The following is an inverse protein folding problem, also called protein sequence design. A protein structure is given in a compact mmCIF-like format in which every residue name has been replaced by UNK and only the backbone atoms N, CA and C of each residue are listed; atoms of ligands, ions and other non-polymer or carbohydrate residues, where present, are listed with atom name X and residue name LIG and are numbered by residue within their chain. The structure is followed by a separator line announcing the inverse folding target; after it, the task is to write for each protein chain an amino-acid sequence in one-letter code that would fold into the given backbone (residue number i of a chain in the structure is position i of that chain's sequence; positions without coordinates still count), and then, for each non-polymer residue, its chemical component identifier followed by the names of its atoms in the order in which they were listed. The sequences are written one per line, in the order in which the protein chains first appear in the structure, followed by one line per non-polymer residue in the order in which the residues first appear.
data_IF_942736565441
#
_entry.id   IF_942736565441
#
_cell.length_a   1.000
_cell.length_b   1.000
_cell.length_c   1.000
_cell.angle_alpha   90.00
_cell.angle_beta   90.00
_cell.angle_gamma   90.00
#
_symmetry.space_group_name_H-M   'P 1'
#
loop_
_entity.id
_entity.type
_entity.pdbx_description
1 polymer ?
#
# COMPACT_ATOMS: atom_id res chain seq x y z
N UNK A 1 -98.47 47.44 -2.92
CA UNK A 1 -99.58 46.46 -2.11
C UNK A 1 -98.68 45.57 -1.57
N UNK A 2 -98.85 45.23 -0.04
CA UNK A 2 -98.92 44.30 0.64
C UNK A 2 -96.96 43.64 0.97
N UNK A 3 -96.39 43.89 1.94
CA UNK A 3 -96.16 43.59 3.08
C UNK A 3 -95.59 41.72 3.16
N UNK A 4 -94.76 41.25 3.70
CA UNK A 4 -94.32 41.51 5.11
C UNK A 4 -93.06 40.35 5.13
N UNK A 5 -91.86 40.82 5.76
CA UNK A 5 -91.28 40.62 7.45
C UNK A 5 -90.93 39.19 7.29
N UNK A 6 -89.82 38.53 7.45
CA UNK A 6 -89.31 37.74 8.84
C UNK A 6 -88.15 37.81 8.98
N UNK A 7 -87.81 38.17 10.41
CA UNK A 7 -86.31 38.09 10.98
C UNK A 7 -86.28 36.28 10.80
N UNK A 8 -84.60 35.91 10.68
CA UNK A 8 -84.32 35.13 11.56
C UNK A 8 -82.86 35.46 12.36
N UNK A 9 -82.46 35.99 12.87
CA UNK A 9 -81.01 36.23 13.51
C UNK A 9 -80.34 34.92 14.07
N UNK A 10 -79.41 33.98 13.26
CA UNK A 10 -79.06 32.98 13.47
C UNK A 10 -77.61 33.56 14.08
N UNK A 11 -76.83 32.81 15.13
CA UNK A 11 -75.66 33.66 16.06
C UNK A 11 -74.27 33.14 15.28
N UNK A 12 -73.15 33.64 15.07
CA UNK A 12 -71.80 33.23 14.54
C UNK A 12 -70.95 32.93 15.63
N UNK A 13 -71.17 31.33 15.24
CA UNK A 13 -69.99 30.43 16.36
C UNK A 13 -68.64 31.07 15.63
N UNK A 14 -68.17 31.90 16.57
CA UNK A 14 -66.30 32.01 17.16
C UNK A 14 -65.69 30.97 16.56
N UNK A 15 -65.47 30.59 15.54
CA UNK A 15 -64.40 29.40 15.49
C UNK A 15 -62.86 30.04 16.12
N UNK A 16 -62.17 29.88 17.57
CA UNK A 16 -61.23 30.15 17.97
C UNK A 16 -60.26 28.85 16.72
N UNK A 17 -59.60 29.83 16.17
CA UNK A 17 -58.03 29.03 15.64
C UNK A 17 -57.33 29.26 16.60
N UNK A 18 -56.91 28.26 17.52
CA UNK A 18 -55.74 28.35 18.18
C UNK A 18 -54.24 27.95 16.96
N UNK A 19 -53.49 28.94 17.14
CA UNK A 19 -52.13 28.96 16.36
C UNK A 19 -51.13 28.28 17.09
N UNK A 20 -51.25 27.11 17.38
CA UNK A 20 -49.74 26.11 17.52
C UNK A 20 -48.59 26.80 17.20
N UNK A 21 -48.14 27.88 17.68
CA UNK A 21 -46.82 28.01 17.63
C UNK A 21 -46.32 27.31 18.17
N UNK A 22 -45.67 26.55 17.60
CA UNK A 22 -44.78 25.31 17.58
C UNK A 22 -43.31 26.61 17.63
N UNK A 23 -42.90 26.37 18.84
CA UNK A 23 -41.30 27.23 19.26
C UNK A 23 -40.66 26.37 18.23
N UNK A 24 -39.78 26.86 17.37
CA UNK A 24 -38.48 25.97 17.13
C UNK A 24 -37.77 26.49 17.74
N UNK A 25 -37.30 26.15 18.91
CA UNK A 25 -36.05 25.94 19.82
C UNK A 25 -35.14 26.77 18.49
N UNK A 26 -34.11 26.99 18.67
CA UNK A 26 -33.30 27.30 18.14
C UNK A 26 -32.18 26.30 18.47
N UNK A 27 -31.52 25.38 17.04
CA UNK A 27 -30.66 24.36 17.62
C UNK A 27 -29.48 25.08 17.74
N UNK A 28 -28.98 24.70 19.16
CA UNK A 28 -27.96 25.21 19.36
C UNK A 28 -26.31 24.89 18.39
N UNK A 29 -26.08 26.02 17.80
CA UNK A 29 -25.21 25.75 16.84
C UNK A 29 -23.84 24.98 17.69
N UNK A 30 -24.25 24.05 17.10
CA UNK A 30 -22.69 23.02 17.50
C UNK A 30 -21.56 23.16 17.00
N UNK A 31 -20.59 23.46 17.73
CA UNK A 31 -18.93 24.07 17.63
C UNK A 31 -17.92 22.74 17.79
N UNK A 32 -17.23 22.48 16.53
CA UNK A 32 -16.21 21.31 16.40
C UNK A 32 -15.74 21.22 18.04
N UNK A 33 -15.67 21.97 19.06
CA UNK A 33 -15.06 21.79 20.53
C UNK A 33 -16.05 20.62 21.39
N UNK A 34 -17.51 21.28 20.89
CA UNK A 34 -18.51 20.38 21.62
C UNK A 34 -18.44 19.01 20.75
N UNK A 35 -18.28 18.86 19.85
CA UNK A 35 -18.00 17.40 19.18
C UNK A 35 -16.45 16.56 19.52
N UNK A 36 -15.56 17.36 19.96
CA UNK A 36 -14.52 16.85 20.51
C UNK A 36 -15.21 16.19 22.05
N UNK A 37 -15.98 17.36 23.28
CA UNK A 37 -15.89 17.07 23.92
C UNK A 37 -17.38 15.55 24.07
N UNK A 38 -18.05 15.42 23.12
CA UNK A 38 -18.91 14.21 22.24
C UNK A 38 -18.17 13.13 22.36
N UNK A 39 -16.67 13.12 21.70
CA UNK A 39 -15.86 11.84 21.52
C UNK A 39 -15.22 11.50 22.55
N UNK A 40 -15.25 12.43 23.59
CA UNK A 40 -14.77 11.48 25.23
C UNK A 40 -15.60 10.24 25.55
N UNK A 41 -16.35 10.32 24.99
CA UNK A 41 -17.67 9.10 25.55
C UNK A 41 -17.38 8.01 24.96
N UNK A 42 -16.15 7.91 23.90
CA UNK A 42 -15.76 6.62 23.45
C UNK A 42 -16.75 5.99 22.13
N UNK A 43 -17.11 4.32 22.38
CA UNK A 43 -18.05 4.14 21.45
C UNK A 43 -19.58 4.26 21.55
N UNK A 44 -19.76 5.05 23.28
CA UNK A 44 -21.30 5.06 23.59
C UNK A 44 -22.00 6.44 22.61
N UNK A 45 -20.34 7.32 22.34
CA UNK A 45 -20.58 8.85 21.67
C UNK A 45 -21.00 8.01 20.21
N UNK A 46 -20.70 7.36 19.18
CA UNK A 46 -21.07 7.21 18.06
C UNK A 46 -22.47 7.34 17.46
N UNK A 47 -23.59 7.15 17.59
CA UNK A 47 -25.05 7.64 17.70
C UNK A 47 -24.60 9.05 17.55
N UNK A 48 -24.47 9.83 18.39
CA UNK A 48 -24.82 11.51 18.28
C UNK A 48 -23.54 11.72 17.48
N UNK A 49 -22.45 10.77 17.41
CA UNK A 49 -21.54 11.63 15.88
C UNK A 49 -22.03 11.10 15.03
N UNK A 50 -22.64 9.94 14.57
CA UNK A 50 -23.22 9.91 12.86
C UNK A 50 -24.04 11.27 12.71
N UNK A 51 -24.93 11.91 13.64
CA UNK A 51 -25.87 12.80 13.33
C UNK A 51 -25.26 13.77 13.00
N UNK A 52 -24.32 14.57 13.80
CA UNK A 52 -23.02 15.00 13.13
C UNK A 52 -22.61 15.20 12.12
N UNK A 53 -22.54 14.21 10.99
CA UNK A 53 -22.19 13.77 9.69
C UNK A 53 -22.50 14.50 9.08
N UNK A 54 -24.09 14.79 9.80
CA UNK A 54 -25.37 15.70 8.93
C UNK A 54 -25.39 17.05 9.07
N UNK A 55 -24.31 17.66 9.96
CA UNK A 55 -24.64 19.36 10.37
C UNK A 55 -24.06 20.04 9.19
N UNK A 56 -24.72 21.10 9.08
CA UNK A 56 -24.31 21.96 7.70
C UNK A 56 -23.26 22.56 7.97
N UNK A 57 -22.82 22.62 9.01
CA UNK A 57 -20.99 23.12 9.14
C UNK A 57 -20.01 22.29 9.29
N UNK A 58 -19.63 22.62 8.09
CA UNK A 58 -18.55 21.90 7.62
C UNK A 58 -17.06 21.53 8.39
N UNK A 59 -16.99 22.60 9.33
CA UNK A 59 -16.26 22.27 10.77
C UNK A 59 -16.51 21.18 11.92
N UNK A 60 -18.22 21.22 12.07
CA UNK A 60 -18.44 20.32 13.10
C UNK A 60 -18.53 18.58 12.13
N UNK A 61 -18.91 18.63 10.94
CA UNK A 61 -18.79 17.29 10.18
C UNK A 61 -17.30 16.57 10.44
N UNK A 62 -16.23 17.78 10.03
CA UNK A 62 -14.70 17.10 9.55
C UNK A 62 -14.66 17.24 11.38
N UNK A 63 -14.37 17.29 12.29
CA UNK A 63 -14.64 17.12 13.80
C UNK A 63 -15.40 15.56 14.06
N UNK A 64 -16.42 15.69 13.46
CA UNK A 64 -17.92 14.52 13.99
C UNK A 64 -16.31 13.43 13.31
N UNK A 65 -16.10 13.33 11.78
CA UNK A 65 -15.40 12.02 11.14
C UNK A 65 -13.91 11.75 11.98
N UNK A 66 -13.25 12.67 12.75
CA UNK A 66 -11.56 12.50 13.49
C UNK A 66 -12.55 11.96 14.36
N UNK A 67 -13.46 12.21 15.18
CA UNK A 67 -13.89 11.48 16.89
C UNK A 67 -14.36 10.07 16.36
N UNK A 68 -15.00 9.71 15.01
CA UNK A 68 -15.16 8.44 14.69
C UNK A 68 -13.97 7.49 14.06
N UNK A 69 -12.95 8.38 13.61
CA UNK A 69 -11.73 8.11 13.58
C UNK A 69 -10.93 7.76 14.74
N UNK A 70 -10.68 8.24 15.56
CA UNK A 70 -10.39 8.06 17.04
C UNK A 70 -10.65 6.84 17.90
N UNK A 71 -12.26 6.99 18.01
CA UNK A 71 -13.16 5.80 18.37
C UNK A 71 -12.33 4.17 17.70
N UNK A 72 -12.38 4.31 16.37
CA UNK A 72 -11.66 3.31 15.90
C UNK A 72 -12.40 1.89 16.11
N UNK A 73 -12.92 1.38 16.51
CA UNK A 73 -14.00 -0.02 16.53
C UNK A 73 -14.46 -0.03 15.05
N UNK A 74 -15.30 -1.61 14.93
CA UNK A 74 -16.02 -2.16 14.12
C UNK A 74 -17.12 -0.86 13.69
N UNK A 75 -17.71 -0.41 15.24
CA UNK A 75 -19.15 -0.06 14.67
C UNK A 75 -18.56 1.79 13.51
N UNK A 76 -17.21 2.42 14.10
CA UNK A 76 -16.57 3.41 13.13
C UNK A 76 -16.59 3.04 11.92
N UNK A 77 -17.19 1.78 11.00
CA UNK A 77 -16.42 1.83 9.85
C UNK A 77 -17.83 2.36 8.88
N UNK A 78 -18.92 2.03 9.26
CA UNK A 78 -20.06 2.56 8.14
C UNK A 78 -20.36 3.94 8.45
N UNK A 79 -20.26 4.41 9.84
CA UNK A 79 -20.02 5.62 9.41
C UNK A 79 -19.30 6.43 8.53
N UNK A 80 -17.53 5.96 8.67
CA UNK A 80 -16.63 6.42 7.96
C UNK A 80 -16.97 6.05 6.64
N UNK A 81 -17.26 4.77 5.89
CA UNK A 81 -18.08 5.07 4.58
C UNK A 81 -19.24 6.01 4.48
N UNK A 82 -20.06 6.28 5.14
CA UNK A 82 -20.75 7.50 5.02
C UNK A 82 -19.85 8.88 4.59
N UNK A 83 -18.81 8.99 5.57
CA UNK A 83 -18.60 10.07 5.04
C UNK A 83 -17.83 10.26 3.84
N UNK A 84 -17.27 8.92 3.56
CA UNK A 84 -16.77 9.43 1.90
C UNK A 84 -17.71 9.59 1.11
N UNK A 85 -18.75 9.94 1.30
CA UNK A 85 -19.48 10.72 -0.13
C UNK A 85 -20.24 11.77 0.44
N UNK A 86 -19.44 12.47 1.20
CA UNK A 86 -19.82 13.70 1.50
C UNK A 86 -18.89 14.71 0.46
N UNK A 87 -19.94 16.01 -0.02
CA UNK A 87 -19.27 17.02 -1.09
C UNK A 87 -17.99 17.18 -0.50
N UNK A 88 -17.77 17.51 0.56
CA UNK A 88 -16.47 18.32 1.34
C UNK A 88 -15.41 17.43 1.11
N UNK A 89 -13.91 17.48 0.32
CA UNK A 89 -12.92 17.10 0.05
C UNK A 89 -11.75 16.90 1.33
N UNK A 90 -12.54 17.44 2.65
CA UNK A 90 -11.77 17.38 3.70
C UNK A 90 -12.17 16.42 4.71
N UNK A 91 -13.27 16.75 4.98
CA UNK A 91 -14.69 15.00 5.32
C UNK A 91 -14.35 13.85 4.62
N UNK A 92 -13.95 13.82 3.13
CA UNK A 92 -14.00 12.24 2.47
C UNK A 92 -12.52 12.43 2.99
N UNK A 93 -11.15 13.54 2.92
CA UNK A 93 -10.19 12.85 3.22
C UNK A 93 -10.13 12.19 4.54
N UNK A 94 -10.37 12.78 5.65
CA UNK A 94 -10.26 12.04 7.05
C UNK A 94 -11.25 10.50 7.40
N UNK A 95 -12.39 10.53 6.28
CA UNK A 95 -13.11 8.97 6.60
C UNK A 95 -11.86 8.03 5.93
N UNK A 96 -11.13 8.28 4.46
CA UNK A 96 -10.10 7.92 3.85
C UNK A 96 -9.18 7.74 4.73
N UNK A 97 -8.58 8.60 5.50
CA UNK A 97 -7.41 8.17 6.59
C UNK A 97 -8.39 7.40 8.38
N UNK A 98 -9.23 7.62 8.26
CA UNK A 98 -10.07 6.70 9.37
C UNK A 98 -10.07 5.55 8.96
N UNK A 99 -10.52 4.80 8.01
CA UNK A 99 -10.12 3.77 7.29
C UNK A 99 -9.71 2.72 7.17
N UNK A 100 -8.63 3.44 6.77
CA UNK A 100 -7.14 3.11 6.49
C UNK A 100 -6.52 2.73 8.17
N UNK A 101 -6.66 3.54 8.71
CA UNK A 101 -6.32 3.57 10.34
C UNK A 101 -6.97 2.24 11.44
N UNK A 102 -8.11 2.10 10.86
CA UNK A 102 -8.72 0.81 11.42
C UNK A 102 -7.92 -0.66 11.27
N UNK A 103 -7.82 -0.44 9.94
CA UNK A 103 -7.05 -1.86 9.50
C UNK A 103 -5.37 -1.81 9.70
N UNK A 104 -5.03 -0.57 9.74
CA UNK A 104 -3.52 -0.62 9.57
C UNK A 104 -3.21 0.96 10.75
N UNK A 105 -3.03 0.61 12.23
CA UNK A 105 -3.28 1.59 12.99
C UNK A 105 -1.74 1.80 13.30
N UNK A 106 -1.76 3.56 13.17
CA UNK A 106 -0.30 4.27 13.11
C UNK A 106 -0.13 4.68 11.65
N UNK A 107 -0.58 4.55 10.69
CA UNK A 107 -0.45 4.77 9.13
C UNK A 107 -0.53 5.71 8.80
N UNK A 108 -1.98 6.72 9.40
CA UNK A 108 -1.84 8.00 9.15
C UNK A 108 -1.96 8.78 10.65
N UNK A 109 -0.80 9.68 11.09
CA UNK A 109 -0.98 10.43 12.19
C UNK A 109 -2.19 10.73 12.67
N UNK A 110 -2.89 10.68 13.20
CA UNK A 110 -4.43 11.60 14.30
C UNK A 110 -3.76 12.27 15.17
N UNK A 111 -4.74 13.38 15.19
CA UNK A 111 -4.35 14.13 16.74
C UNK A 111 -3.15 15.43 16.74
N UNK A 112 -2.94 15.88 17.71
CA UNK A 112 -2.48 17.03 17.91
C UNK A 112 -0.95 17.24 16.83
N UNK A 113 -0.12 16.37 17.42
CA UNK A 113 0.90 15.93 16.19
C UNK A 113 0.77 16.11 14.85
N UNK A 114 0.15 15.51 14.25
CA UNK A 114 -0.28 15.72 12.86
C UNK A 114 -0.69 17.20 12.16
N UNK A 115 -1.13 18.70 13.08
CA UNK A 115 -1.79 19.49 13.13
C UNK A 115 -0.29 20.14 13.06
N UNK A 116 0.76 20.07 13.86
CA UNK A 116 1.80 20.68 14.29
C UNK A 116 3.08 20.29 13.02
N UNK A 117 3.05 18.61 12.18
CA UNK A 117 3.58 18.79 11.04
C UNK A 117 3.11 19.43 9.53
N UNK A 118 2.00 19.63 9.67
CA UNK A 118 1.29 19.77 8.44
C UNK A 118 1.57 21.52 8.57
N UNK A 119 1.73 22.28 9.67
CA UNK A 119 1.87 23.55 9.25
C UNK A 119 3.49 24.02 8.94
N UNK A 120 4.56 22.70 9.01
CA UNK A 120 5.71 22.87 9.09
C UNK A 120 6.23 22.59 7.84
N UNK A 121 5.61 21.30 7.30
CA UNK A 121 5.47 20.35 6.12
C UNK A 121 5.85 20.44 5.18
N UNK A 122 6.57 21.45 3.91
CA UNK A 122 6.62 21.44 2.07
C UNK A 122 5.90 20.38 1.97
N UNK A 123 5.26 20.22 0.77
CA UNK A 123 4.61 19.33 0.40
C UNK A 123 5.67 17.55 -0.04
N UNK A 124 6.44 17.96 0.05
CA UNK A 124 7.50 16.74 -0.19
C UNK A 124 7.27 15.32 0.60
N UNK A 125 6.51 16.17 2.39
CA UNK A 125 6.44 14.52 3.02
C UNK A 125 4.80 13.84 2.96
N UNK A 126 4.13 14.52 2.04
CA UNK A 126 2.76 13.79 1.67
C UNK A 126 3.49 12.60 0.82
N UNK A 127 4.26 12.27 -0.01
CA UNK A 127 4.76 11.60 -1.09
C UNK A 127 5.88 10.42 -0.27
N UNK A 128 6.28 10.66 0.78
CA UNK A 128 6.97 9.27 1.80
C UNK A 128 6.27 8.06 2.01
N UNK A 129 4.99 7.47 1.19
CA UNK A 129 4.63 6.34 1.42
C UNK A 129 5.99 5.36 1.35
N UNK A 130 6.47 4.63 2.08
CA UNK A 130 7.69 3.44 1.62
C UNK A 130 6.14 2.48 0.73
N UNK A 131 6.46 1.83 -0.26
CA UNK A 131 6.08 0.82 -1.13
C UNK A 131 5.71 -0.55 -0.29
N UNK A 132 6.59 -0.50 0.85
CA UNK A 132 6.16 -1.76 1.94
C UNK A 132 4.94 -1.69 2.54
N UNK A 133 4.17 -1.10 2.74
CA UNK A 133 3.35 -0.29 4.25
C UNK A 133 2.41 -1.07 3.61
N UNK A 134 1.86 -1.72 3.94
CA UNK A 134 0.75 -2.55 3.45
C UNK A 134 0.07 -3.61 4.44
N UNK A 135 -1.26 -3.67 5.02
CA UNK A 135 -1.86 -5.06 5.70
C UNK A 135 -1.20 -5.94 5.41
N UNK A 136 -1.51 -6.72 6.71
CA UNK A 136 -0.87 -7.90 7.04
C UNK A 136 -1.68 -9.40 6.22
N UNK A 137 -1.16 -10.37 5.68
CA UNK A 137 -2.38 -11.40 4.82
C UNK A 137 -3.47 -11.65 5.21
N UNK A 138 -3.05 -12.04 6.52
CA UNK A 138 -3.89 -12.32 7.28
C UNK A 138 -5.57 -11.27 8.13
N UNK A 139 -5.33 -9.81 7.64
CA UNK A 139 -6.43 -8.98 7.30
C UNK A 139 -7.64 -8.78 6.99
N UNK A 140 -8.67 -9.37 6.84
CA UNK A 140 -9.75 -9.22 5.96
C UNK A 140 -10.19 -7.53 6.27
N UNK A 141 -10.44 -7.02 4.82
CA UNK A 141 -10.86 -5.86 4.50
C UNK A 141 -12.23 -6.19 4.45
N UNK A 142 -13.38 -5.49 4.91
CA UNK A 142 -15.08 -5.86 4.07
C UNK A 142 -14.76 -5.12 2.87
N UNK A 143 -15.74 -5.57 2.30
CA UNK A 143 -15.83 -5.12 0.52
C UNK A 143 -16.33 -3.72 0.21
N UNK A 144 -17.17 -3.78 1.26
CA UNK A 144 -17.89 -1.91 0.96
C UNK A 144 -17.15 -1.17 1.74
N UNK A 145 -15.85 -1.44 2.13
CA UNK A 145 -14.95 0.18 2.14
C UNK A 145 -14.08 -0.39 1.33
N UNK A 146 -13.63 -0.99 0.81
CA UNK A 146 -12.62 -1.01 -0.43
C UNK A 146 -13.67 -0.55 -1.80
N UNK A 147 -14.76 -0.78 -2.37
CA UNK A 147 -15.81 0.17 -3.03
C UNK A 147 -16.28 1.58 -2.44
N UNK A 148 -15.77 1.84 -1.29
CA UNK A 148 -15.84 3.15 -1.35
C UNK A 148 -15.00 4.02 -1.26
N UNK A 149 -13.32 3.44 -1.24
CA UNK A 149 -12.08 3.84 -1.86
C UNK A 149 -12.38 4.06 -2.79
N UNK A 150 -12.53 2.80 -3.97
CA UNK A 150 -12.75 2.76 -5.12
C UNK A 150 -13.68 3.70 -5.89
N UNK A 151 -14.52 4.42 -5.21
CA UNK A 151 -15.45 5.25 -5.71
C UNK A 151 -15.34 6.68 -5.66
N UNK A 152 -13.90 7.07 -4.53
CA UNK A 152 -13.49 8.22 -4.11
C UNK A 152 -11.71 8.41 -5.17
N UNK A 153 -11.60 7.19 -5.85
CA UNK A 153 -10.31 6.41 -6.51
C UNK A 153 -10.85 7.69 -8.00
N UNK A 154 -12.36 7.33 -8.49
CA UNK A 154 -13.00 7.43 -9.87
C UNK A 154 -13.48 9.46 -9.78
N UNK A 155 -14.05 9.82 -8.65
CA UNK A 155 -15.17 11.17 -8.23
C UNK A 155 -15.05 11.53 -6.68
N UNK A 156 -13.54 11.25 -6.55
CA UNK A 156 -13.63 12.24 -5.23
C UNK A 156 -13.41 14.03 -5.66
N UNK A 157 -14.17 14.86 -4.26
CA UNK A 157 -14.44 15.72 -4.57
C UNK A 157 -12.99 17.18 -4.70
N UNK A 158 -11.75 16.28 -4.98
CA UNK A 158 -10.50 17.16 -5.01
C UNK A 158 -9.13 16.45 -5.78
N UNK A 159 -8.27 16.08 -6.62
CA UNK A 159 -7.41 15.43 -7.28
C UNK A 159 -6.64 14.87 -5.60
N UNK A 160 -6.36 15.60 -4.46
CA UNK A 160 -5.98 15.08 -3.74
C UNK A 160 -6.50 13.91 -3.03
N UNK A 161 -7.91 14.35 -2.93
CA UNK A 161 -8.55 12.78 -2.16
C UNK A 161 -8.61 11.92 -2.94
N UNK A 162 -8.82 11.80 -4.36
CA UNK A 162 -8.54 10.90 -5.11
C UNK A 162 -7.28 10.30 -5.31
N UNK A 163 -6.20 10.90 -4.97
CA UNK A 163 -4.63 10.15 -4.96
C UNK A 163 -4.98 9.50 -3.61
N UNK A 164 -5.41 10.53 -2.57
CA UNK A 164 -5.50 9.85 -1.15
C UNK A 164 -6.34 8.30 -1.39
N UNK A 165 -7.43 8.28 -2.10
CA UNK A 165 -7.77 7.03 -1.63
C UNK A 165 -7.35 5.84 -2.34
N UNK A 166 -6.83 6.37 -3.35
CA UNK A 166 -6.06 5.51 -4.58
C UNK A 166 -4.93 4.44 -3.91
N UNK A 167 -4.05 5.42 -2.88
CA UNK A 167 -2.80 5.35 -1.99
C UNK A 167 -3.69 3.83 -0.70
N UNK A 168 -5.00 4.21 -0.18
CA UNK A 168 -5.59 3.67 0.49
C UNK A 168 -5.87 2.25 0.35
N UNK A 169 -6.16 2.27 -1.00
CA UNK A 169 -6.70 1.16 -1.88
C UNK A 169 -5.81 0.08 -1.41
N UNK A 170 -4.27 0.89 -2.28
CA UNK A 170 -3.25 0.02 -2.69
C UNK A 170 -2.94 -0.72 -1.11
N UNK A 171 -2.25 0.78 0.35
CA UNK A 171 -2.55 -0.37 1.26
C UNK A 171 -3.24 -1.04 1.65
N UNK A 172 -4.87 -1.42 1.67
CA UNK A 172 -5.31 -2.25 2.10
C UNK A 172 -5.48 -3.46 1.09
N UNK A 173 -4.43 -3.33 -0.38
CA UNK A 173 -4.47 -4.49 -0.99
C UNK A 173 -5.94 -4.31 -1.54
N UNK A 174 -6.72 -3.43 -1.65
CA UNK A 174 -8.47 -3.61 -2.66
C UNK A 174 -8.29 -3.96 -3.91
N UNK A 175 -7.80 -5.51 -4.20
CA UNK A 175 -7.81 -6.06 -5.58
C UNK A 175 -9.50 -5.20 -6.09
N UNK A 176 -10.54 -5.59 -5.60
CA UNK A 176 -12.03 -5.09 -6.49
C UNK A 176 -11.73 -3.67 -6.87
N UNK A 177 -10.87 -2.35 -6.23
CA UNK A 177 -10.78 -1.31 -7.02
C UNK A 177 -9.61 -1.74 -8.22
N UNK A 178 -8.95 -2.34 -8.46
CA UNK A 178 -8.00 -2.05 -9.27
C UNK A 178 -8.98 -1.30 -10.90
N UNK A 179 -10.05 -2.08 -10.97
CA UNK A 179 -10.41 -1.16 -12.24
C UNK A 179 -10.87 0.09 -12.17
N UNK A 180 -10.74 0.37 -11.08
CA UNK A 180 -10.86 2.43 -10.73
C UNK A 180 -9.58 3.17 -11.00
N UNK A 181 -8.71 2.02 -10.08
CA UNK A 181 -7.34 2.65 -10.09
C UNK A 181 -6.78 2.56 -11.88
N UNK A 182 -6.93 1.59 -12.87
CA UNK A 182 -6.79 1.58 -13.77
C UNK A 182 -7.61 3.04 -14.89
N UNK A 183 -8.68 3.46 -14.47
CA UNK A 183 -9.57 4.26 -15.05
C UNK A 183 -8.68 5.89 -14.52
N UNK A 184 -8.15 5.63 -13.30
CA UNK A 184 -7.24 6.97 -12.56
C UNK A 184 -6.04 6.74 -13.57
N UNK A 185 -5.59 6.15 -13.76
CA UNK A 185 -4.50 6.46 -14.66
C UNK A 185 -4.67 7.22 -16.45
N UNK A 186 -5.78 7.40 -16.58
CA UNK A 186 -5.98 8.33 -17.52
C UNK A 186 -6.23 9.73 -17.41
N UNK A 187 -5.91 9.80 -16.25
CA UNK A 187 -5.67 11.50 -15.33
C UNK A 187 -4.24 12.18 -16.27
N UNK A 188 -4.92 13.36 -16.12
CA UNK A 188 -3.41 14.39 -16.29
C UNK A 188 -3.03 14.88 -14.86
N UNK A 189 -3.36 14.38 -13.77
CA UNK A 189 -3.00 15.12 -12.62
C UNK A 189 -1.89 13.51 -11.98
N UNK A 190 -1.03 14.11 -11.89
CA UNK A 190 0.47 13.61 -12.16
C UNK A 190 0.61 12.45 -10.13
N UNK A 191 -0.14 13.52 -9.26
CA UNK A 191 -0.34 12.73 -7.83
C UNK A 191 -1.13 11.56 -7.94
N UNK A 192 -2.39 11.54 -8.52
CA UNK A 192 -3.30 10.66 -8.56
C UNK A 192 -2.67 9.42 -9.69
N UNK A 193 -1.72 9.72 -11.08
CA UNK A 193 -0.96 8.50 -11.51
C UNK A 193 -0.23 8.03 -10.72
N UNK A 194 0.48 8.80 -10.42
CA UNK A 194 1.25 8.26 -8.96
C UNK A 194 1.10 7.39 -8.22
N UNK A 195 -0.23 7.83 -7.42
CA UNK A 195 -0.18 7.24 -6.20
C UNK A 195 -1.50 5.53 -6.60
N UNK A 196 -1.99 5.88 -7.84
CA UNK A 196 -2.71 4.60 -8.75
C UNK A 196 -1.68 3.61 -9.50
N UNK A 197 -0.36 4.07 -9.52
CA UNK A 197 0.61 3.16 -9.96
C UNK A 197 0.81 2.48 -8.89
N UNK A 198 1.66 3.42 -7.82
CA UNK A 198 1.77 2.49 -6.32
C UNK A 198 1.00 1.81 -5.69
N UNK A 199 -0.12 1.89 -5.86
CA UNK A 199 -1.33 0.93 -5.68
C UNK A 199 -0.98 -0.24 -6.12
N UNK A 200 -1.42 -0.20 -7.71
CA UNK A 200 -1.63 -1.41 -8.57
C UNK A 200 0.07 -2.61 -7.70
N UNK A 201 0.80 -1.55 -7.22
CA UNK A 201 2.28 -2.09 -7.22
C UNK A 201 2.06 -2.79 -5.38
N UNK A 202 1.29 -2.51 -5.13
CA UNK A 202 1.04 -3.42 -4.13
C UNK A 202 0.14 -4.45 -3.93
N UNK A 203 -1.04 -3.58 -4.54
CA UNK A 203 -2.10 -5.23 -5.18
C UNK A 203 -1.44 -6.47 -5.80
N UNK A 204 -0.76 -6.34 -6.85
CA UNK A 204 -0.03 -7.27 -7.85
C UNK A 204 -1.41 -7.96 -8.61
N UNK A 205 -1.92 -7.16 -8.89
CA UNK A 205 -2.98 -7.59 -10.04
C UNK A 205 -2.35 -7.65 -11.44
N UNK A 206 -2.20 -8.68 -12.12
CA UNK A 206 -1.05 -8.60 -13.38
C UNK A 206 -1.99 -8.49 -14.57
N UNK A 207 -3.69 -8.51 -14.01
CA UNK A 207 -4.62 -7.84 -15.43
C UNK A 207 -4.42 -6.60 -15.74
N UNK A 208 -3.98 -5.51 -14.53
CA UNK A 208 -3.35 -4.24 -15.00
C UNK A 208 -2.52 -3.94 -16.01
N UNK A 209 -1.40 -5.00 -15.75
CA UNK A 209 0.02 -4.48 -16.57
C UNK A 209 0.07 -4.03 -18.27
N UNK A 210 -1.34 -4.20 -18.62
CA UNK A 210 -1.41 -4.09 -20.15
C UNK A 210 -1.96 -2.77 -20.56
N UNK A 211 -2.25 -2.06 -19.24
CA UNK A 211 -3.25 -0.79 -18.85
C UNK A 211 -2.17 0.51 -18.95
N UNK A 212 -0.78 -0.38 -18.41
CA UNK A 212 -0.20 0.67 -17.74
C UNK A 212 1.03 0.98 -19.17
N UNK A 213 1.22 0.71 -20.32
CA UNK A 213 2.50 0.38 -21.50
C UNK A 213 2.48 1.76 -21.21
N UNK A 214 1.24 2.75 -22.08
CA UNK A 214 1.52 4.09 -22.46
C UNK A 214 2.27 5.29 -21.32
N UNK A 215 2.65 4.70 -20.07
CA UNK A 215 3.45 5.48 -18.97
C UNK A 215 4.62 5.77 -19.03
N UNK A 216 5.03 4.75 -19.87
CA UNK A 216 6.41 4.28 -19.69
C UNK A 216 7.03 5.13 -20.50
N UNK A 217 6.49 6.14 -21.41
CA UNK A 217 7.08 7.42 -21.87
C UNK A 217 6.73 8.72 -21.48
N UNK A 218 6.12 8.45 -20.27
CA UNK A 218 5.52 10.04 -19.82
C UNK A 218 6.54 10.78 -19.49
N UNK A 219 5.85 12.30 -19.88
CA UNK A 219 6.91 13.07 -19.15
C UNK A 219 7.04 13.75 -17.81
N UNK A 220 6.83 13.09 -17.25
CA UNK A 220 6.40 13.20 -15.46
C UNK A 220 7.39 11.98 -15.10
N UNK A 221 8.82 13.00 -14.58
CA UNK A 221 9.52 11.43 -14.75
C UNK A 221 9.40 10.63 -13.52
N UNK A 222 9.38 11.08 -12.36
CA UNK A 222 8.53 10.18 -11.34
C UNK A 222 7.01 9.37 -11.81
N UNK A 223 6.16 9.84 -12.68
CA UNK A 223 5.44 9.04 -12.80
C UNK A 223 5.86 7.48 -14.77
N UNK A 224 6.68 8.04 -14.64
CA UNK A 224 7.41 7.38 -15.94
C UNK A 224 8.28 5.98 -15.11
N UNK A 225 8.84 6.57 -14.14
CA UNK A 225 9.68 5.98 -13.44
C UNK A 225 8.47 4.47 -12.67
N UNK A 226 7.80 5.16 -11.91
CA UNK A 226 6.78 3.94 -11.29
C UNK A 226 5.75 3.16 -12.21
N UNK A 227 5.66 3.72 -13.45
CA UNK A 227 4.85 3.10 -14.57
C UNK A 227 5.93 1.86 -15.21
N UNK A 228 7.46 1.90 -15.29
CA UNK A 228 8.52 1.15 -15.54
C UNK A 228 8.53 -0.40 -14.30
N UNK A 229 8.68 0.68 -13.07
CA UNK A 229 8.38 -0.48 -12.02
C UNK A 229 6.87 -1.34 -11.93
N UNK A 230 6.11 -0.98 -12.10
CA UNK A 230 5.02 -1.29 -11.77
C UNK A 230 4.75 -2.44 -13.07
N UNK A 231 5.08 -1.86 -14.37
CA UNK A 231 5.00 -3.10 -15.45
C UNK A 231 6.05 -4.09 -15.23
N UNK A 232 7.21 -4.19 -15.00
CA UNK A 232 8.29 -5.26 -14.15
C UNK A 232 7.07 -6.04 -13.16
N UNK A 233 6.86 -5.64 -12.13
CA UNK A 233 5.98 -6.31 -10.90
C UNK A 233 5.03 -6.61 -11.41
N UNK A 234 4.23 -6.02 -11.97
CA UNK A 234 3.17 -7.05 -12.63
C UNK A 234 3.48 -7.78 -13.81
N UNK A 235 4.19 -8.19 -14.22
CA UNK A 235 5.00 -9.39 -15.21
C UNK A 235 4.47 -8.97 -16.31
N UNK A 236 4.18 -7.78 -17.06
CA UNK A 236 3.58 -7.55 -18.23
C UNK A 236 5.39 -7.86 -19.43
N UNK A 237 5.04 -8.91 -20.05
CA UNK A 237 5.70 -9.39 -20.55
C UNK A 237 5.53 -8.96 -21.94
N UNK A 238 4.95 -8.58 -22.30
CA UNK A 238 3.99 -7.62 -23.67
C UNK A 238 5.52 -6.38 -23.53
N UNK A 239 5.53 -6.06 -22.45
CA UNK A 239 5.98 -4.84 -23.02
C UNK A 239 7.65 -4.80 -22.61
N UNK A 240 8.45 -6.08 -23.08
CA UNK A 240 9.72 -5.93 -22.59
C UNK A 240 10.51 -5.40 -24.12
N UNK A 241 9.84 -5.33 -24.87
CA UNK A 241 10.00 -4.39 -26.32
C UNK A 241 10.25 -2.84 -26.16
N UNK A 242 9.26 -2.43 -25.32
CA UNK A 242 9.07 -0.95 -24.98
C UNK A 242 9.98 -0.20 -24.22
N UNK A 243 10.09 -1.49 -23.10
CA UNK A 243 10.79 -1.15 -21.74
C UNK A 243 12.52 -1.24 -22.22
N UNK A 244 12.90 -1.92 -23.92
CA UNK A 244 14.05 -2.21 -24.18
C UNK A 244 14.12 -1.00 -24.72
N UNK A 245 13.47 -0.08 -25.61
CA UNK A 245 13.31 0.95 -26.07
C UNK A 245 13.35 2.36 -25.23
N UNK A 246 13.24 1.99 -24.03
CA UNK A 246 13.06 3.02 -23.00
C UNK A 246 14.48 2.97 -22.35
N UNK A 247 14.76 2.13 -22.59
CA UNK A 247 16.61 2.02 -21.65
C UNK A 247 17.40 2.19 -22.69
N UNK A 248 17.55 2.21 -23.96
CA UNK A 248 18.75 2.54 -25.21
C UNK A 248 18.45 3.93 -25.51
N UNK A 249 16.98 4.67 -24.92
CA UNK A 249 16.81 5.93 -25.54
C UNK A 249 16.99 7.01 -24.56
N UNK A 250 16.55 6.53 -22.99
CA UNK A 250 16.57 6.92 -22.07
C UNK A 250 17.50 8.04 -21.82
N UNK A 251 17.91 9.35 -21.33
CA UNK A 251 18.95 10.01 -20.99
C UNK A 251 19.34 9.88 -19.67
N UNK A 252 18.29 10.06 -18.93
CA UNK A 252 18.21 10.01 -17.10
C UNK A 252 18.71 8.66 -16.77
N UNK A 253 19.95 8.28 -16.10
CA UNK A 253 20.10 7.38 -15.43
C UNK A 253 19.35 6.61 -14.52
N UNK A 254 17.82 7.28 -13.97
CA UNK A 254 17.18 6.43 -13.13
C UNK A 254 16.28 5.49 -13.86
N UNK A 255 15.74 6.27 -15.19
CA UNK A 255 14.72 5.81 -15.95
C UNK A 255 15.54 4.39 -16.12
N UNK A 256 17.17 4.40 -16.93
CA UNK A 256 17.64 3.22 -17.42
C UNK A 256 17.78 2.46 -16.66
N UNK A 257 17.98 2.67 -15.15
CA UNK A 257 17.84 1.78 -14.01
C UNK A 257 16.78 0.98 -13.75
N UNK A 258 15.58 1.72 -13.72
CA UNK A 258 14.36 1.33 -13.93
C UNK A 258 14.05 0.25 -14.70
N UNK A 259 14.03 0.61 -16.18
CA UNK A 259 14.26 -0.26 -17.27
C UNK A 259 14.59 -1.49 -17.07
N UNK A 260 15.63 -1.52 -16.86
CA UNK A 260 16.50 -2.71 -16.66
C UNK A 260 16.57 -3.64 -15.85
N UNK A 261 16.09 -3.13 -14.86
CA UNK A 261 15.38 -3.80 -13.02
C UNK A 261 14.20 -4.88 -14.04
N UNK A 262 12.94 -3.55 -14.56
CA UNK A 262 11.94 -4.14 -14.96
C UNK A 262 11.61 -5.35 -16.17
N UNK A 263 12.95 -5.44 -17.01
CA UNK A 263 13.29 -6.48 -17.86
C UNK A 263 13.84 -7.33 -17.19
N UNK A 264 14.59 -6.99 -15.95
CA UNK A 264 15.09 -8.06 -15.15
C UNK A 264 14.26 -9.06 -14.51
N UNK A 265 12.87 -8.34 -14.37
CA UNK A 265 11.36 -9.05 -13.51
C UNK A 265 10.94 -9.48 -14.95
N UNK A 266 10.95 -9.62 -15.70
CA UNK A 266 10.59 -9.94 -16.99
C UNK A 266 11.61 -10.77 -17.91
N UNK A 267 12.02 -11.80 -18.04
CA UNK A 267 13.28 -12.50 -18.53
C UNK A 267 12.72 -13.18 -19.41
N UNK A 268 13.43 -12.74 -20.68
CA UNK A 268 12.75 -13.10 -22.58
C UNK A 268 14.73 -13.94 -22.67
N UNK A 269 14.73 -14.97 -23.46
CA UNK A 269 15.97 -15.56 -23.86
C UNK A 269 16.63 -13.78 -24.79
N UNK A 270 15.82 -13.35 -25.19
CA UNK A 270 16.21 -12.26 -26.66
C UNK A 270 16.86 -10.94 -25.92
N UNK A 271 16.53 -11.23 -24.37
CA UNK A 271 17.15 -10.34 -23.00
C UNK A 271 19.04 -9.91 -23.03
N UNK A 272 19.06 -11.73 -22.99
CA UNK A 272 20.32 -11.94 -22.81
C UNK A 272 21.41 -11.02 -23.54
N UNK A 273 21.35 -10.54 -24.42
CA UNK A 273 22.75 -9.81 -25.04
C UNK A 273 22.53 -8.21 -24.08
N UNK A 274 21.19 -7.87 -23.99
CA UNK A 274 21.57 -6.58 -22.97
C UNK A 274 21.84 -6.93 -21.54
N UNK A 275 21.74 -7.99 -21.36
CA UNK A 275 22.44 -8.16 -19.25
C UNK A 275 23.52 -8.45 -19.80
N UNK A 276 24.43 -9.08 -20.66
CA UNK A 276 25.49 -9.03 -21.00
C UNK A 276 26.25 -7.91 -21.13
N UNK A 277 25.68 -7.14 -22.01
CA UNK A 277 26.57 -5.90 -21.94
C UNK A 277 26.34 -4.35 -20.60
N UNK A 278 25.48 -5.30 -19.90
CA UNK A 278 25.25 -3.86 -18.34
C UNK A 278 26.06 -4.56 -17.41
N UNK A 279 25.92 -5.89 -17.05
CA UNK A 279 27.24 -6.72 -16.06
C UNK A 279 28.62 -6.58 -16.18
N UNK A 280 28.89 -5.15 -16.78
CA UNK A 280 30.23 -4.68 -16.89
C UNK A 280 30.53 -3.43 -17.00
N UNK A 281 28.62 -2.58 -16.89
CA UNK A 281 28.68 -0.89 -16.79
C UNK A 281 28.98 -0.54 -15.17
N UNK A 282 29.32 0.84 -15.59
CA UNK A 282 29.96 1.46 -14.69
C UNK A 282 29.30 1.77 -13.45
N UNK A 283 27.95 1.70 -13.94
CA UNK A 283 26.35 2.00 -12.36
C UNK A 283 26.46 0.62 -12.08
N UNK A 284 26.48 0.39 -10.73
CA UNK A 284 26.80 -0.42 -9.98
C UNK A 284 24.81 -1.12 -9.45
N UNK A 285 24.08 -0.34 -10.13
CA UNK A 285 22.71 -0.67 -10.06
C UNK A 285 22.09 -1.04 -11.01
N UNK A 286 22.76 -1.11 -12.30
CA UNK A 286 22.76 -1.37 -13.68
C UNK A 286 23.42 -2.86 -13.81
N UNK A 287 24.72 -2.91 -13.70
CA UNK A 287 25.34 -4.17 -12.92
C UNK A 287 24.16 -4.89 -12.08
N UNK A 288 24.09 -4.59 -11.12
CA UNK A 288 22.88 -5.45 -10.06
C UNK A 288 21.59 -5.87 -11.06
N UNK A 289 21.06 -5.43 -11.89
CA UNK A 289 19.88 -5.76 -12.52
C UNK A 289 20.06 -6.40 -13.63
N UNK A 290 21.14 -6.32 -14.52
CA UNK A 290 21.85 -7.61 -15.04
C UNK A 290 22.24 -8.33 -14.25
N UNK A 291 23.22 -8.89 -13.42
CA UNK A 291 22.73 -10.33 -12.79
C UNK A 291 21.44 -10.68 -12.26
N UNK A 292 20.47 -10.07 -12.03
CA UNK A 292 19.25 -10.19 -11.85
C UNK A 292 18.70 -11.09 -12.85
N UNK A 293 18.84 -10.22 -14.08
CA UNK A 293 18.63 -10.47 -15.02
C UNK A 293 18.93 -11.65 -15.54
N UNK A 294 20.08 -12.50 -15.59
CA UNK A 294 20.60 -14.04 -15.46
C UNK A 294 19.90 -14.92 -14.97
N UNK A 295 20.05 -14.49 -13.30
CA UNK A 295 18.98 -15.47 -12.21
C UNK A 295 18.06 -15.80 -13.03
N UNK A 296 17.40 -15.33 -13.76
CA UNK A 296 15.53 -15.32 -13.28
C UNK A 296 15.69 -15.97 -15.17
N UNK A 297 16.72 -15.85 -16.33
CA UNK A 297 17.09 -16.60 -17.65
C UNK A 297 17.61 -18.03 -16.79
N UNK A 298 17.88 -18.18 -16.09
CA UNK A 298 17.85 -19.57 -14.95
C UNK A 298 18.95 -20.75 -15.96
N UNK A 299 19.72 -20.35 -16.71
CA UNK A 299 20.74 -20.77 -18.00
C UNK A 299 22.26 -20.88 -16.61
N UNK A 300 22.18 -22.70 -16.68
CA UNK A 300 23.37 -23.24 -15.76
C UNK A 300 24.73 -22.75 -16.68
N UNK A 301 24.47 -22.57 -17.85
CA UNK A 301 25.66 -21.86 -18.74
C UNK A 301 26.39 -20.24 -18.32
N UNK A 302 25.61 -19.62 -17.67
CA UNK A 302 26.37 -18.70 -17.29
C UNK A 302 26.98 -18.57 -16.10
N UNK A 303 26.83 -19.99 -14.99
CA UNK A 303 27.52 -19.86 -13.78
C UNK A 303 28.51 -19.32 -13.77
N UNK A 304 29.67 -19.91 -14.98
CA UNK A 304 31.09 -19.78 -14.30
C UNK A 304 31.09 -18.21 -14.60
N UNK A 305 30.73 -17.41 -15.39
CA UNK A 305 30.71 -15.82 -15.76
C UNK A 305 30.13 -15.28 -14.61
N UNK A 306 29.11 -15.92 -13.93
CA UNK A 306 28.47 -14.77 -12.67
C UNK A 306 29.48 -15.06 -11.71
N UNK A 307 30.04 -16.07 -11.40
CA UNK A 307 31.27 -16.50 -10.29
C UNK A 307 32.34 -15.65 -10.45
N UNK A 308 32.81 -15.23 -11.45
CA UNK A 308 33.88 -14.33 -11.87
C UNK A 308 33.17 -13.04 -11.22
N UNK A 309 32.40 -12.58 -11.71
CA UNK A 309 31.62 -11.33 -11.58
C UNK A 309 31.48 -11.07 -10.40
N UNK A 310 31.21 -12.22 -10.01
CA UNK A 310 31.01 -12.18 -7.71
C UNK A 310 32.61 -11.85 -7.10
N UNK A 311 33.70 -12.30 -8.27
CA UNK A 311 34.80 -12.66 -7.13
C UNK A 311 35.69 -10.95 -7.62
N UNK A 312 35.13 -10.54 -8.91
CA UNK A 312 35.60 -9.57 -9.42
C UNK A 312 34.57 -7.94 -8.73
N UNK A 313 33.74 -8.08 -7.95
CA UNK A 313 33.07 -6.98 -7.69
C UNK A 313 33.42 -6.67 -6.47
N UNK A 314 33.11 -5.10 -6.22
CA UNK A 314 33.25 -5.07 -4.60
C UNK A 314 32.73 -4.02 -3.85
N UNK A 315 31.31 -3.27 -4.90
CA UNK A 315 30.26 -3.23 -4.31
C UNK A 315 29.29 -3.62 -3.73
N UNK A 316 28.51 -3.39 -2.75
CA UNK A 316 27.54 -4.45 -2.25
C UNK A 316 26.69 -4.42 -2.73
N UNK A 317 25.62 -3.79 -3.28
CA UNK A 317 24.74 -4.03 -4.12
C UNK A 317 24.72 -4.45 -5.57
N UNK A 318 25.57 -5.11 -6.40
CA UNK A 318 25.58 -5.41 -7.63
C UNK A 318 26.03 -7.13 -7.00
N UNK A 319 27.42 -7.15 -5.64
CA UNK A 319 27.29 -8.92 -5.24
C UNK A 319 26.41 -9.46 -4.98
N UNK A 320 25.07 -8.56 -4.03
CA UNK A 320 23.76 -9.08 -3.46
C UNK A 320 22.87 -9.81 -4.64
N UNK A 321 23.12 -9.35 -5.53
CA UNK A 321 22.43 -9.32 -7.19
C UNK A 321 23.25 -10.56 -7.58
N UNK A 322 24.23 -10.63 -7.81
CA UNK A 322 25.15 -11.90 -8.25
C UNK A 322 25.22 -13.26 -6.76
N UNK A 323 25.00 -12.81 -5.61
CA UNK A 323 24.70 -14.27 -5.08
C UNK A 323 23.17 -14.52 -4.86
N UNK A 324 22.70 -13.58 -5.41
CA UNK A 324 21.22 -13.81 -5.69
C UNK A 324 21.53 -14.73 -7.14
N UNK A 325 22.06 -14.38 -7.95
CA UNK A 325 22.01 -15.19 -9.70
C UNK A 325 22.71 -16.58 -9.44
N UNK A 326 23.67 -16.88 -8.43
CA UNK A 326 24.45 -18.08 -8.48
C UNK A 326 23.52 -19.01 -7.91
N UNK A 327 23.01 -18.70 -6.13
CA UNK A 327 22.13 -19.68 -5.65
C UNK A 327 20.71 -19.84 -6.50
N UNK A 328 20.07 -18.63 -7.21
CA UNK A 328 19.31 -19.52 -8.71
C UNK A 328 19.49 -20.36 -9.49
N UNK A 329 20.84 -20.59 -9.79
CA UNK A 329 21.65 -21.29 -11.22
C UNK A 329 22.29 -22.87 -10.24
N UNK A 330 21.86 -22.76 -8.52
CA UNK A 330 22.44 -24.08 -7.91
C UNK A 330 23.07 -23.90 -7.14
N UNK A 331 23.48 -22.98 -6.86
CA UNK A 331 25.18 -23.13 -5.54
C UNK A 331 23.95 -22.69 -4.21
N UNK A 332 23.29 -23.51 -4.13
CA UNK A 332 22.15 -23.56 -2.56
C UNK A 332 22.85 -24.10 -1.38
N UNK A 333 24.03 -24.26 -1.15
CA UNK A 333 24.69 -24.92 0.09
C UNK A 333 25.05 -23.45 1.08
N UNK A 334 24.68 -23.92 2.38
CA UNK A 334 24.97 -22.82 3.05
C UNK A 334 26.11 -22.91 3.79
N UNK A 335 27.34 -23.14 3.57
CA UNK A 335 28.82 -22.67 3.81
C UNK A 335 29.17 -21.49 4.20
N UNK A 336 30.46 -21.00 5.15
CA UNK A 336 31.39 -20.19 5.01
C UNK A 336 31.67 -19.42 3.78
N UNK A 337 31.40 -18.32 3.21
CA UNK A 337 31.36 -17.91 2.48
C UNK A 337 30.73 -18.01 1.24
N UNK A 338 29.59 -18.87 1.57
CA UNK A 338 28.84 -19.40 -0.18
C UNK A 338 27.95 -18.02 -0.12
N UNK A 339 27.90 -18.31 -1.68
CA UNK A 339 26.60 -16.82 -1.97
C UNK A 339 25.39 -17.02 -0.86
N UNK A 340 24.48 -18.01 -0.53
CA UNK A 340 23.41 -17.79 0.18
C UNK A 340 23.46 -17.30 1.83
N UNK A 341 24.60 -17.85 2.11
CA UNK A 341 25.35 -17.07 3.55
C UNK A 341 25.41 -15.71 3.80
N UNK A 342 26.45 -15.40 2.28
CA UNK A 342 25.94 -14.22 1.95
C UNK A 342 25.17 -12.83 1.94
N UNK A 343 23.89 -13.87 1.56
CA UNK A 343 22.76 -12.86 1.49
C UNK A 343 22.19 -12.97 2.82
N UNK A 344 22.19 -14.28 3.48
CA UNK A 344 21.66 -14.19 5.06
C UNK A 344 22.52 -13.23 5.67
N UNK A 345 23.76 -13.17 5.80
CA UNK A 345 24.52 -11.88 6.95
C UNK A 345 24.15 -10.73 6.34
N UNK A 346 23.67 -10.30 5.20
CA UNK A 346 22.94 -9.19 4.50
C UNK A 346 21.88 -8.91 5.91
N UNK A 347 21.07 -9.50 5.89
CA UNK A 347 20.16 -9.18 7.26
C UNK A 347 20.04 -8.54 8.46
N UNK A 348 21.47 -8.54 8.96
CA UNK A 348 22.69 -8.10 9.92
C UNK A 348 22.42 -6.78 9.16
N UNK A 349 22.78 -6.33 8.31
CA UNK A 349 23.30 -4.84 7.43
C UNK A 349 21.57 -3.62 7.34
N UNK A 350 21.70 -2.79 8.46
CA UNK A 350 20.27 -1.70 8.27
C UNK A 350 20.78 -1.34 6.85
N UNK A 351 21.79 -0.87 6.04
CA UNK A 351 21.72 -0.59 4.61
C UNK A 351 21.13 -1.22 3.43
N UNK A 352 21.22 -2.73 3.73
CA UNK A 352 21.31 -3.71 2.77
C UNK A 352 20.12 -5.02 2.98
N UNK A 353 19.25 -4.91 4.07
CA UNK A 353 18.50 -6.15 4.87
C UNK A 353 17.20 -5.98 3.76
N UNK A 354 16.72 -4.59 3.12
CA UNK A 354 16.01 -4.48 2.44
C UNK A 354 16.10 -4.89 0.92
N UNK A 355 17.41 -5.52 0.39
CA UNK A 355 18.41 -5.64 -0.72
C UNK A 355 18.20 -7.26 -0.58
N UNK A 356 18.15 -7.68 0.06
CA UNK A 356 18.85 -9.05 0.57
C UNK A 356 17.23 -9.53 1.09
N UNK A 357 16.85 -9.14 1.44
CA UNK A 357 15.21 -10.00 1.84
C UNK A 357 13.98 -10.32 1.03
N UNK A 358 14.44 -9.54 -0.07
CA UNK A 358 13.06 -10.09 -1.62
C UNK A 358 14.04 -11.14 -2.35
N UNK A 359 15.22 -11.44 -2.33
CA UNK A 359 15.91 -12.38 -2.56
C UNK A 359 15.75 -13.39 -2.16
N UNK A 360 16.14 -13.80 -0.93
CA UNK A 360 15.62 -14.92 -0.28
C UNK A 360 14.11 -15.49 -0.39
N UNK A 361 13.65 -14.04 0.04
CA UNK A 361 12.15 -14.78 -0.47
C UNK A 361 12.13 -15.67 -1.83
N UNK A 362 12.36 -14.75 -2.49
CA UNK A 362 12.09 -15.65 -4.22
C UNK A 362 13.09 -17.03 -4.34
N UNK A 363 14.14 -17.05 -3.73
CA UNK A 363 14.88 -18.33 -3.70
C UNK A 363 14.28 -19.46 -2.92
N UNK A 364 13.77 -19.14 -1.79
CA UNK A 364 12.52 -19.68 -0.74
C UNK A 364 11.48 -20.45 -1.33
N UNK A 365 11.49 -20.14 -2.41
CA UNK A 365 10.01 -21.14 -3.44
C UNK A 365 11.01 -22.41 -3.35
N UNK A 366 12.73 -22.83 -3.62
CA UNK A 366 12.42 -23.69 -4.21
C UNK A 366 12.93 -24.60 -2.66
N UNK A 367 12.85 -25.63 -2.23
CA UNK A 367 12.50 -26.93 -1.59
C UNK A 367 13.78 -27.19 -0.61
N UNK A 368 14.91 -27.15 -1.50
CA UNK A 368 16.55 -26.99 -1.03
C UNK A 368 16.83 -26.01 -0.19
N UNK A 369 17.04 -24.79 -1.15
CA UNK A 369 17.21 -23.43 -0.39
C UNK A 369 16.37 -22.83 0.63
N UNK A 370 14.89 -23.26 0.48
CA UNK A 370 14.20 -23.27 1.77
C UNK A 370 14.57 -24.06 3.20
N UNK A 371 15.02 -25.29 2.66
CA UNK A 371 15.47 -26.02 4.19
C UNK A 371 16.46 -25.06 4.83
N UNK A 372 17.30 -25.08 4.02
CA UNK A 372 18.57 -24.16 4.20
C UNK A 372 18.06 -23.04 5.32
N UNK A 373 17.55 -22.37 4.90
CA UNK A 373 16.76 -21.22 5.33
C UNK A 373 16.12 -21.30 6.74
N UNK A 374 15.35 -22.82 7.05
CA UNK A 374 14.89 -23.00 7.96
C UNK A 374 16.13 -23.21 8.92
N UNK A 375 17.00 -23.67 8.66
CA UNK A 375 18.24 -24.20 9.34
C UNK A 375 18.79 -22.78 10.10
N UNK A 376 18.99 -21.82 9.24
CA UNK A 376 19.36 -20.65 9.48
C UNK A 376 18.75 -20.06 10.45
N UNK A 377 17.44 -20.05 10.46
CA UNK A 377 16.55 -19.02 10.65
C UNK A 377 16.71 -19.56 12.57
N UNK A 378 16.79 -20.88 12.77
CA UNK A 378 17.03 -21.71 14.33
C UNK A 378 17.92 -21.27 14.65
N UNK A 379 19.60 -20.80 14.44
CA UNK A 379 20.73 -20.50 14.79
C UNK A 379 21.25 -19.00 14.30
N UNK A 380 20.14 -18.40 14.16
CA UNK A 380 21.06 -17.43 13.44
C UNK A 380 20.74 -16.17 14.73
N UNK A 381 21.60 -15.05 13.72
CA UNK A 381 21.35 -13.82 15.18
C UNK A 381 20.12 -13.04 15.33
N UNK A 382 19.37 -11.94 15.76
CA UNK A 382 18.49 -11.62 16.29
C UNK A 382 17.98 -11.21 14.59
N UNK A 383 18.98 -10.21 13.72
CA UNK A 383 18.54 -10.10 12.86
C UNK A 383 18.20 -11.20 11.61
N UNK A 384 19.19 -11.71 11.81
CA UNK A 384 18.71 -13.17 10.67
C UNK A 384 17.52 -13.50 11.11
N UNK A 385 17.34 -14.26 12.09
CA UNK A 385 15.91 -14.81 12.69
C UNK A 385 14.78 -13.82 12.51
N UNK A 386 14.58 -12.33 12.72
CA UNK A 386 13.62 -11.55 12.36
C UNK A 386 13.53 -11.46 10.90
N UNK A 387 14.61 -11.16 9.77
CA UNK A 387 14.37 -11.31 8.27
C UNK A 387 14.10 -12.57 7.85
N UNK A 388 14.34 -13.95 8.56
CA UNK A 388 14.18 -14.90 7.81
C UNK A 388 12.67 -15.58 8.07
N UNK A 389 12.45 -14.88 9.24
CA UNK A 389 10.81 -15.40 9.81
C UNK A 389 9.85 -14.35 8.42
N UNK A 390 10.27 -13.43 8.14
CA UNK A 390 9.44 -12.47 6.90
C UNK A 390 10.11 -13.30 5.58
N UNK A 391 10.74 -14.42 5.34
CA UNK A 391 11.17 -14.90 4.38
C UNK A 391 10.50 -15.75 4.41
N UNK A 392 10.42 -16.75 5.62
CA UNK A 392 9.16 -17.98 5.61
C UNK A 392 7.40 -17.66 5.57
N UNK A 393 6.96 -16.48 5.77
CA UNK A 393 5.92 -15.98 5.80
C UNK A 393 5.76 -15.35 4.50
N UNK A 394 6.14 -15.31 3.42
CA UNK A 394 6.21 -14.95 2.01
C UNK A 394 5.46 -16.64 1.33
N UNK A 395 7.37 -17.21 1.58
CA UNK A 395 7.43 -18.09 0.64
C UNK A 395 7.79 -19.33 1.75
N UNK A 396 7.61 -19.86 2.71
CA UNK A 396 7.27 -20.94 3.53
C UNK A 396 6.22 -21.99 3.29
N UNK A 397 6.20 -23.30 3.18
CA UNK A 397 5.29 -24.24 3.25
C UNK A 397 5.27 -24.70 4.67
N UNK A 398 4.52 -25.95 4.96
CA UNK A 398 3.55 -26.53 6.18
C UNK A 398 4.77 -27.06 7.18
N UNK A 399 5.96 -27.49 6.85
CA UNK A 399 7.58 -28.07 7.27
C UNK A 399 8.15 -26.43 8.09
N UNK A 400 7.54 -25.24 7.57
CA UNK A 400 7.90 -23.96 7.92
C UNK A 400 7.21 -23.90 9.01
N UNK A 401 5.54 -23.99 9.43
CA UNK A 401 5.20 -23.58 10.38
C UNK A 401 6.06 -24.01 11.76
N UNK A 402 7.06 -25.17 11.87
CA UNK A 402 7.14 -26.01 12.91
C UNK A 402 8.33 -24.61 13.65
N UNK A 403 9.66 -24.04 12.64
CA UNK A 403 10.44 -23.17 13.42
C UNK A 403 9.71 -21.38 13.20
N UNK A 404 8.74 -21.39 12.37
CA UNK A 404 7.93 -20.15 13.41
C UNK A 404 7.35 -20.27 14.44
N UNK A 405 6.82 -21.48 14.88
CA UNK A 405 6.32 -21.92 15.93
C UNK A 405 7.52 -21.84 16.69
N UNK A 406 8.62 -22.17 16.77
CA UNK A 406 9.82 -22.03 18.21
C UNK A 406 10.12 -20.18 18.36
N UNK A 407 10.04 -19.61 16.78
CA UNK A 407 10.77 -18.03 17.30
C UNK A 407 9.64 -17.32 17.37
N UNK A 408 8.11 -17.87 17.04
CA UNK A 408 7.25 -16.46 18.54
C UNK A 408 7.29 -17.52 19.98
N UNK A 409 8.13 -18.26 19.97
CA UNK A 409 8.49 -18.27 21.78
C UNK A 409 10.08 -17.96 21.72
N UNK A 410 10.21 -17.55 21.33
CA UNK A 410 12.46 -16.87 21.17
C UNK A 410 11.72 -15.89 22.48
N UNK A 411 13.19 -16.25 23.35
CA UNK A 411 13.41 -15.48 24.20
C UNK A 411 13.51 -13.77 24.32
N UNK A 412 14.13 -13.70 23.01
CA UNK A 412 14.05 -12.03 22.27
C UNK A 412 12.60 -12.00 21.86
N UNK A 413 12.03 -10.74 22.99
CA UNK A 413 10.76 -10.19 22.23
C UNK A 413 10.40 -9.89 20.81
N UNK A 414 11.52 -9.29 20.45
CA UNK A 414 11.42 -8.91 18.84
C UNK A 414 11.19 -9.84 17.58
N UNK A 415 12.21 -10.79 18.18
CA UNK A 415 12.00 -12.14 17.76
C UNK A 415 10.45 -13.18 17.75
N UNK A 416 10.21 -12.93 19.10
CA UNK A 416 8.96 -13.44 19.51
C UNK A 416 7.93 -13.01 18.40
N UNK A 417 7.80 -11.60 18.73
CA UNK A 417 6.36 -11.39 17.92
C UNK A 417 6.64 -10.76 16.51
N UNK A 418 7.96 -10.53 15.93
CA UNK A 418 8.06 -11.75 14.46
C UNK A 418 8.10 -12.44 14.04
N UNK A 419 7.96 -13.73 15.02
CA UNK A 419 7.89 -15.05 14.78
C UNK A 419 6.00 -15.37 14.89
N UNK A 420 5.35 -14.23 15.84
CA UNK A 420 3.54 -14.39 15.80
C UNK A 420 3.22 -13.96 14.62
N UNK A 421 4.05 -12.97 13.90
CA UNK A 421 3.27 -12.36 12.83
C UNK A 421 3.33 -13.03 11.52
N UNK A 422 4.50 -13.89 11.49
CA UNK A 422 5.08 -14.69 9.93
C UNK A 422 4.57 -15.79 10.25
N UNK A 423 4.02 -16.37 11.18
CA UNK A 423 3.20 -17.84 11.77
C UNK A 423 1.98 -17.57 11.34
N UNK A 424 1.13 -16.41 11.82
CA UNK A 424 -0.45 -15.88 10.82
C UNK A 424 -0.50 -15.78 9.59
N UNK A 425 0.96 -15.01 8.97
CA UNK A 425 0.93 -14.40 7.93
C UNK A 425 1.30 -16.08 6.94
N UNK A 426 1.71 -16.82 7.56
CA UNK A 426 1.84 -18.08 6.33
C UNK A 426 0.70 -19.25 6.77
N UNK A 427 -0.01 -19.22 8.01
CA UNK A 427 -1.17 -19.85 7.88
C UNK A 427 -2.58 -19.29 7.68
N UNK A 428 -2.49 -18.11 7.43
CA UNK A 428 -3.40 -17.67 6.33
C UNK A 428 -3.17 -17.89 5.03
N UNK A 429 -2.41 -18.24 4.42
CA UNK A 429 -1.73 -18.81 2.83
C UNK A 429 -1.84 -19.92 2.96
N UNK A 430 -1.58 -21.20 3.36
CA UNK A 430 -1.59 -22.33 3.84
C UNK A 430 -2.86 -23.11 3.06
#
# INVERSE_FOLDING_TARGET
MRLRDNDNMRPYRGAVLLLFCVAILPAQDVRPKDVREIGKGGSGALPRLVELLKDPSTDVRIEAVKQIAEIGTLRSLDPLILATHDNEPEVQMRATDGLVNFFLPGYVQTGFAASVRRVGSNIKSKFTDTNDQVIDPFITVRPDVISALGALVRGGGAMDVRANAARAVGVLRGQAAVPDLVQALRSKDTGLLYESLVALQKIRDESAGPQIVFLLHDLNLKVRIAAIETTGLLRNKEAVPDLTETLNRAKDIKVRRAALTAMAMLPTDNSRPVYTTYLQDKDEKLRAAAAEGFARLRNPADLPMLEKAWQDEGKTPPRLSLAFAQVMLGKSELSEFSPLRYLIDNLNSAAYKGEAQPFLVELARDDQVRKSIVGAAQAGTKDEKIGLARVLARSGDKDSVAVLQKLSNDADGEVAQEGLRALRSLQARL
#
